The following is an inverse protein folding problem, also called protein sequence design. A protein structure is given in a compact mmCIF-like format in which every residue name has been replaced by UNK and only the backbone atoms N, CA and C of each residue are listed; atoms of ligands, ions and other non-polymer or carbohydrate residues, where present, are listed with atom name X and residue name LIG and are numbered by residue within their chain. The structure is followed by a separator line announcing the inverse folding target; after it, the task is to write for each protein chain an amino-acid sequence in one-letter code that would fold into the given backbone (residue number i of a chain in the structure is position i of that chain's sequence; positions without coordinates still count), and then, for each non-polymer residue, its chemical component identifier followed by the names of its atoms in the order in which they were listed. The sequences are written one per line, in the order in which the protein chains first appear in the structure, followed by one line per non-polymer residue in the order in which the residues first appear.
data_IF_330137032292
#
_entry.id   IF_330137032292
#
_cell.length_a   1.000
_cell.length_b   1.000
_cell.length_c   1.000
_cell.angle_alpha   90.00
_cell.angle_beta   90.00
_cell.angle_gamma   90.00
#
_symmetry.space_group_name_H-M   'P 1'
#
loop_
_entity.id
_entity.type
_entity.pdbx_description
1 polymer ?
#
# COMPACT_ATOMS: atom_id res chain seq x y z
N UNK A 1 9.44 10.47 -6.68
CA UNK A 1 9.89 10.26 -5.54
C UNK A 1 10.39 8.64 -5.46
N UNK A 2 9.41 8.03 -5.58
CA UNK A 2 10.13 6.15 -5.51
C UNK A 2 10.83 6.26 -6.43
N UNK A 3 10.72 6.38 -7.52
CA UNK A 3 11.72 5.49 -8.85
C UNK A 3 12.92 6.35 -8.84
N UNK A 4 13.14 7.52 -8.58
CA UNK A 4 14.28 8.09 -7.71
C UNK A 4 15.28 7.10 -6.45
N UNK A 5 14.33 6.51 -5.47
CA UNK A 5 14.90 5.68 -4.46
C UNK A 5 15.24 4.40 -5.17
N UNK A 6 14.45 3.59 -6.26
CA UNK A 6 14.68 2.80 -6.81
C UNK A 6 16.16 2.37 -7.56
N UNK A 7 15.63 3.18 -8.84
CA UNK A 7 17.13 3.72 -9.35
C UNK A 7 18.23 4.12 -8.90
N UNK A 8 18.96 4.80 -7.65
CA UNK A 8 19.72 4.11 -7.04
C UNK A 8 20.26 3.06 -5.86
N UNK A 9 19.36 2.79 -5.84
CA UNK A 9 19.37 1.15 -5.45
C UNK A 9 19.31 1.70 -3.66
N UNK A 10 18.85 2.45 -3.73
CA UNK A 10 18.07 3.13 -2.20
C UNK A 10 17.39 1.97 -1.66
N UNK A 11 16.51 1.81 -2.56
CA UNK A 11 15.56 1.19 -2.12
C UNK A 11 15.83 -0.49 -1.46
N UNK A 12 17.20 -1.20 -2.44
CA UNK A 12 17.67 -2.23 -2.31
C UNK A 12 18.42 -2.21 -0.49
N UNK A 13 19.08 -0.94 -0.28
CA UNK A 13 19.73 -0.69 1.06
C UNK A 13 18.57 -0.74 1.96
N UNK A 14 17.31 -0.07 1.77
CA UNK A 14 16.62 -0.15 3.07
C UNK A 14 16.24 -1.54 2.99
N UNK A 15 15.87 -2.15 2.31
CA UNK A 15 15.18 -3.53 2.19
C UNK A 15 16.69 -4.62 3.10
N UNK A 16 17.69 -4.35 2.82
CA UNK A 16 18.46 -5.55 3.05
C UNK A 16 18.83 -5.09 4.46
N UNK A 17 18.94 -3.61 4.84
CA UNK A 17 19.07 -3.30 6.03
C UNK A 17 17.74 -3.53 7.21
N UNK A 18 16.82 -3.37 6.68
CA UNK A 18 15.28 -4.00 7.22
C UNK A 18 15.42 -5.28 7.37
N UNK A 19 15.79 -6.36 6.94
CA UNK A 19 16.06 -7.77 6.70
C UNK A 19 16.42 -8.29 7.36
N UNK A 20 17.74 -7.84 7.24
CA UNK A 20 19.07 -7.83 8.77
C UNK A 20 19.02 -7.65 9.90
N UNK A 21 17.96 -6.32 10.39
CA UNK A 21 17.27 -6.11 11.82
C UNK A 21 16.69 -7.58 12.16
N UNK A 22 16.25 -8.59 11.62
CA UNK A 22 15.74 -9.19 12.23
C UNK A 22 16.14 -10.91 12.28
N UNK A 23 16.16 -11.94 13.52
CA UNK A 23 16.75 -13.09 13.35
C UNK A 23 16.47 -14.05 12.18
N UNK A 24 17.02 -14.96 11.83
CA UNK A 24 16.35 -15.79 10.43
C UNK A 24 15.01 -16.28 11.02
N UNK A 25 14.25 -16.57 12.32
CA UNK A 25 12.89 -17.14 12.28
C UNK A 25 11.57 -16.71 12.36
N UNK A 26 12.43 -15.07 12.26
CA UNK A 26 11.34 -13.92 11.62
C UNK A 26 11.42 -13.29 10.36
N UNK A 27 12.34 -14.09 9.52
CA UNK A 27 12.25 -13.84 8.54
C UNK A 27 10.93 -13.33 7.71
N UNK A 28 10.07 -14.24 7.64
CA UNK A 28 8.58 -13.49 7.11
C UNK A 28 8.21 -12.05 7.55
N UNK A 29 8.07 -12.04 9.28
CA UNK A 29 8.32 -10.51 9.31
C UNK A 29 8.65 -9.39 8.88
N UNK A 30 10.00 -9.90 8.81
CA UNK A 30 11.42 -9.12 8.47
C UNK A 30 11.04 -8.69 6.47
N UNK A 31 10.81 -9.60 6.43
CA UNK A 31 10.61 -9.19 4.49
C UNK A 31 8.86 -8.28 4.37
N UNK A 32 7.74 -8.92 5.24
CA UNK A 32 7.02 -8.42 5.63
C UNK A 32 7.10 -6.67 5.73
N UNK A 33 7.78 -6.70 6.50
CA UNK A 33 8.02 -5.11 7.01
C UNK A 33 8.78 -4.12 5.88
N UNK A 34 9.63 -5.01 5.43
CA UNK A 34 10.82 -4.25 4.26
C UNK A 34 9.53 -4.29 3.08
N UNK A 35 8.88 -4.88 2.96
CA UNK A 35 7.69 -4.44 2.17
C UNK A 35 6.41 -3.30 2.21
N UNK A 36 6.30 -3.33 3.49
CA UNK A 36 5.11 -2.17 3.98
C UNK A 36 6.10 -1.01 4.14
N UNK A 37 7.48 -0.76 4.26
CA UNK A 37 8.32 0.40 4.24
C UNK A 37 8.67 1.54 3.22
N UNK A 38 8.75 0.43 2.39
CA UNK A 38 9.54 0.30 0.92
C UNK A 38 8.16 0.64 0.17
N UNK A 39 6.96 0.10 0.72
CA UNK A 39 5.90 0.27 -0.62
C UNK A 39 5.02 1.86 -0.41
N UNK A 40 5.55 2.53 0.96
CA UNK A 40 5.11 3.78 0.94
C UNK A 40 5.35 4.98 0.33
N UNK A 41 6.51 4.88 -0.50
CA UNK A 41 7.17 5.61 -1.42
C UNK A 41 6.94 5.27 -2.83
N UNK A 42 7.10 3.72 -2.93
CA UNK A 42 7.55 3.00 -4.01
C UNK A 42 6.06 2.18 -4.09
N UNK A 43 5.79 2.10 -5.42
CA UNK A 43 4.58 1.47 -5.83
C UNK A 43 5.02 0.14 -6.23
N UNK A 44 3.66 -1.00 -5.63
CA UNK A 44 3.85 -2.00 -5.29
C UNK A 44 4.88 -3.17 -6.22
N UNK A 45 4.69 -2.63 -7.45
CA UNK A 45 4.85 -3.61 -8.76
C UNK A 45 6.59 -3.31 -8.32
N UNK A 46 7.45 -2.57 -8.02
CA UNK A 46 8.72 -2.39 -7.79
C UNK A 46 9.37 -2.55 -6.60
N UNK A 47 8.18 -2.59 -5.54
CA UNK A 47 8.73 -2.68 -4.32
C UNK A 47 8.95 -4.49 -4.17
N UNK A 48 7.81 -5.26 -4.80
CA UNK A 48 7.74 -6.15 -5.37
C UNK A 48 9.29 -7.36 -6.13
N UNK A 49 9.26 -6.12 -6.87
CA UNK A 49 10.55 -6.76 -8.11
C UNK A 49 11.87 -6.88 -6.87
N UNK A 50 12.13 -5.47 -6.25
CA UNK A 50 13.21 -5.22 -5.09
C UNK A 50 13.53 -6.34 -4.32
N UNK A 51 12.48 -6.92 -4.04
CA UNK A 51 12.37 -7.82 -2.48
C UNK A 51 12.81 -8.92 -2.77
N UNK A 52 11.88 -9.52 -3.77
CA UNK A 52 11.68 -11.10 -4.16
C UNK A 52 13.19 -11.44 -4.58
N UNK A 53 14.47 -11.38 -4.78
CA UNK A 53 15.66 -11.71 -4.90
C UNK A 53 16.25 -11.90 -3.38
N UNK A 54 15.74 -10.85 -2.29
CA UNK A 54 16.02 -10.89 -1.34
C UNK A 54 15.62 -12.24 -0.64
N UNK A 55 14.33 -12.03 -0.98
CA UNK A 55 13.53 -13.02 -0.33
C UNK A 55 13.23 -14.88 -1.14
N UNK A 56 14.40 -15.01 -1.78
CA UNK A 56 14.54 -16.19 -2.63
C UNK A 56 15.57 -16.59 -2.29
N UNK A 57 16.44 -15.82 -1.73
CA UNK A 57 18.02 -15.79 -1.31
C UNK A 57 17.72 -16.76 0.22
N UNK A 58 16.91 -15.94 1.00
CA UNK A 58 16.50 -16.30 2.50
C UNK A 58 15.96 -17.45 2.14
N UNK A 59 15.10 -17.59 1.54
CA UNK A 59 14.48 -18.96 1.88
C UNK A 59 15.38 -20.38 1.22
N UNK A 60 15.77 -19.98 0.32
CA UNK A 60 16.85 -20.88 0.16
C UNK A 60 18.07 -21.32 1.76
N UNK A 61 18.38 -20.48 2.37
CA UNK A 61 18.84 -20.28 3.13
C UNK A 61 18.23 -21.19 4.63
N UNK A 62 16.99 -20.58 4.41
CA UNK A 62 16.40 -21.54 5.49
C UNK A 62 15.58 -22.96 5.51
N UNK A 63 15.88 -23.11 4.00
CA UNK A 63 15.13 -24.67 3.17
C UNK A 63 13.73 -24.48 3.42
N UNK A 64 12.97 -23.54 3.04
CA UNK A 64 11.44 -23.32 3.07
C UNK A 64 11.34 -23.03 1.54
N UNK A 65 9.45 -23.34 1.36
CA UNK A 65 9.26 -22.83 0.18
C UNK A 65 8.57 -21.52 -0.07
N UNK A 66 9.03 -20.77 -1.77
CA UNK A 66 8.89 -19.87 -1.79
C UNK A 66 7.83 -18.87 -1.36
N UNK A 67 6.52 -19.76 -1.63
CA UNK A 67 5.16 -19.35 -1.05
C UNK A 67 5.16 -18.07 0.75
N UNK A 68 6.06 -18.71 1.32
CA UNK A 68 6.03 -18.12 2.39
C UNK A 68 6.55 -16.72 2.40
N UNK A 69 7.77 -16.62 1.72
CA UNK A 69 8.10 -14.94 1.05
C UNK A 69 7.18 -14.07 0.43
N UNK A 70 7.34 -14.38 -0.58
CA UNK A 70 6.05 -14.15 -1.48
C UNK A 70 4.75 -13.42 -0.80
N UNK A 71 3.86 -14.45 -0.13
CA UNK A 71 3.20 -13.84 0.60
C UNK A 71 3.41 -12.58 1.23
N UNK A 72 4.21 -12.55 1.95
CA UNK A 72 4.69 -11.99 3.24
C UNK A 72 5.22 -10.38 2.74
N UNK A 73 5.92 -10.47 1.39
CA UNK A 73 5.71 -9.34 0.95
C UNK A 73 4.77 -8.79 0.18
N UNK A 74 3.90 -9.76 -0.50
CA UNK A 74 2.64 -9.12 -1.01
C UNK A 74 1.70 -8.37 0.11
N UNK A 75 1.52 -9.04 1.17
CA UNK A 75 1.25 -8.46 2.48
C UNK A 75 1.27 -6.97 2.36
N UNK A 76 2.48 -7.78 2.67
CA UNK A 76 3.22 -5.96 4.00
C UNK A 76 3.00 -4.74 2.41
N UNK A 77 3.59 -4.93 1.00
CA UNK A 77 3.23 -3.98 0.40
C UNK A 77 2.47 -3.54 -0.07
N UNK A 78 1.28 -4.68 -0.03
CA UNK A 78 0.06 -4.33 -0.66
C UNK A 78 -0.75 -3.42 0.42
N UNK A 79 -0.50 -3.60 2.04
CA UNK A 79 -1.30 -2.84 2.83
C UNK A 79 -0.58 -1.44 2.84
N UNK A 80 0.45 -1.40 2.53
CA UNK A 80 0.93 0.20 2.69
C UNK A 80 0.89 0.65 1.45
N UNK A 81 0.63 0.07 0.50
CA UNK A 81 0.33 0.73 -0.94
C UNK A 81 -0.84 1.39 -0.85
N UNK A 82 -1.98 0.26 -0.07
CA UNK A 82 -3.71 0.78 -0.09
C UNK A 82 -3.74 1.59 1.21
N UNK A 83 -2.66 1.39 2.32
CA UNK A 83 -3.52 2.54 3.64
C UNK A 83 -2.79 3.81 3.70
N UNK A 84 -1.41 4.07 3.52
CA UNK A 84 0.12 4.89 3.69
C UNK A 84 0.24 5.76 2.72
N UNK A 85 -0.11 6.99 2.71
CA UNK A 85 0.02 7.95 1.66
C UNK A 85 1.62 7.94 1.84
N UNK A 86 2.02 8.60 0.86
CA UNK A 86 1.89 9.42 -0.50
C UNK A 86 1.19 8.31 -1.55
N UNK A 87 0.68 7.05 -1.17
CA UNK A 87 -0.24 6.33 -2.61
C UNK A 87 -1.42 7.12 -2.85
N UNK A 88 -1.62 6.84 -4.90
CA UNK A 88 -2.65 7.70 -5.02
C UNK A 88 -4.07 7.82 -4.07
N UNK A 89 -4.22 6.39 -3.31
CA UNK A 89 -5.37 5.94 -3.00
C UNK A 89 -5.97 6.53 -1.35
N UNK A 90 -4.58 6.21 -0.87
CA UNK A 90 -5.07 7.16 0.39
C UNK A 90 -4.90 8.41 0.75
N UNK A 91 -4.12 8.64 -0.26
CA UNK A 91 -3.37 10.80 -0.49
C UNK A 91 -5.08 11.16 -0.85
N UNK A 92 -5.95 10.87 -1.24
CA UNK A 92 -7.11 11.40 -1.96
C UNK A 92 -8.46 11.11 -0.91
N UNK A 93 -8.25 9.90 -0.07
CA UNK A 93 -9.51 10.23 0.86
C UNK A 93 -9.95 10.84 1.96
N UNK A 94 -8.94 12.12 2.60
CA UNK A 94 -9.00 12.62 3.30
C UNK A 94 -10.22 14.09 2.25
N UNK A 95 -9.94 14.07 1.13
CA UNK A 95 -10.66 15.20 0.07
C UNK A 95 -11.96 14.88 0.03
N UNK A 96 -12.50 13.50 -0.13
CA UNK A 96 -13.55 12.74 0.31
C UNK A 96 -14.05 12.61 1.11
N UNK A 97 -13.98 12.25 2.38
CA UNK A 97 -14.38 12.15 3.81
C UNK A 97 -14.24 13.53 4.84
N UNK A 98 -13.30 14.61 4.50
CA UNK A 98 -13.44 15.90 4.67
C UNK A 98 -12.64 15.74 6.39
N UNK A 99 -11.49 14.73 6.12
CA UNK A 99 -10.27 15.19 7.43
C UNK A 99 -8.96 15.31 7.01
N UNK A 100 -7.95 15.51 7.81
CA UNK A 100 -6.65 15.91 7.42
C UNK A 100 -6.12 14.54 7.12
N UNK A 101 -4.76 14.82 5.92
CA UNK A 101 -4.07 14.24 5.30
C UNK A 101 -3.13 13.70 6.75
N UNK A 102 -2.57 14.36 7.46
CA UNK A 102 -2.09 13.69 8.58
C UNK A 102 -2.64 12.92 9.25
N UNK A 103 -3.96 12.78 9.82
CA UNK A 103 -4.52 11.92 10.19
C UNK A 103 -4.53 10.54 9.55
N UNK A 104 -4.75 10.90 8.39
CA UNK A 104 -4.55 9.44 6.99
C UNK A 104 -3.34 9.02 7.06
N UNK A 105 -2.09 9.50 7.73
CA UNK A 105 -0.77 9.10 7.62
C UNK A 105 -1.10 8.24 8.85
N UNK A 106 -1.36 8.30 10.07
CA UNK A 106 -1.09 8.13 11.41
C UNK A 106 -2.06 6.63 11.06
N UNK A 107 -3.16 6.96 10.71
CA UNK A 107 -4.25 6.23 10.64
C UNK A 107 -3.57 4.92 9.84
N UNK A 108 -2.90 5.26 8.80
CA UNK A 108 -2.40 4.13 8.08
C UNK A 108 -1.13 3.36 8.34
N UNK A 109 -0.09 3.76 9.21
CA UNK A 109 1.44 3.47 9.89
C UNK A 109 0.23 2.56 11.25
N UNK A 110 -0.78 3.13 12.27
CA UNK A 110 -1.19 2.50 13.18
C UNK A 110 -2.26 1.37 12.77
N UNK A 111 -2.70 1.39 12.30
CA UNK A 111 -3.63 0.11 11.38
C UNK A 111 -2.50 -0.91 10.76
N UNK A 112 -1.76 -0.23 9.58
CA UNK A 112 -1.53 -1.35 8.82
C UNK A 112 0.32 -2.48 9.35
N UNK A 113 0.61 -1.33 10.34
CA UNK A 113 1.30 -2.42 10.93
C UNK A 113 1.17 -3.67 11.87
N UNK A 114 0.10 -3.52 12.83
CA UNK A 114 -0.82 -4.81 13.58
C UNK A 114 -1.53 -5.23 12.71
N UNK A 115 -2.11 -4.88 11.04
CA UNK A 115 -2.72 -5.70 10.21
C UNK A 115 -1.48 -6.72 9.47
N UNK A 116 0.00 -5.87 9.22
CA UNK A 116 0.55 -6.68 8.64
C UNK A 116 1.03 -7.74 9.31
N UNK A 117 1.30 -7.54 10.47
CA UNK A 117 2.18 -8.58 11.69
C UNK A 117 0.92 -10.24 11.65
N UNK A 118 -0.86 -9.30 11.88
CA UNK A 118 -1.43 -10.49 12.17
C UNK A 118 -1.56 -11.36 10.51
N UNK A 119 -1.80 -10.66 9.43
CA UNK A 119 -1.78 -10.79 8.40
C UNK A 119 -0.81 -12.36 8.23
N UNK A 120 0.35 -11.58 7.89
CA UNK A 120 1.56 -12.80 7.92
C UNK A 120 1.68 -13.39 8.91
N UNK A 121 1.29 -13.48 9.51
CA UNK A 121 0.88 -14.88 11.17
C UNK A 121 0.29 -15.78 10.35
N UNK A 122 -1.06 -15.50 10.04
CA UNK A 122 -1.93 -16.26 9.73
C UNK A 122 -1.84 -16.49 8.25
N UNK A 123 -0.97 -16.03 7.23
CA UNK A 123 -0.87 -16.66 6.18
C UNK A 123 0.15 -17.94 6.43
N UNK A 124 1.30 -17.38 7.50
CA UNK A 124 2.60 -18.39 7.55
C UNK A 124 2.15 -19.50 7.84
N UNK A 125 0.69 -19.20 8.94
CA UNK A 125 0.24 -20.58 9.48
C UNK A 125 -0.54 -21.52 8.39
N UNK A 126 -1.11 -21.07 7.83
CA UNK A 126 -2.23 -21.54 6.83
C UNK A 126 -0.87 -22.27 5.45
N UNK A 127 0.52 -21.91 5.25
CA UNK A 127 1.51 -22.20 4.54
C UNK A 127 1.50 -23.43 4.98
N UNK A 128 2.43 -23.24 6.52
CA UNK A 128 3.15 -24.50 7.56
C UNK A 128 1.70 -26.07 7.68
N UNK A 129 0.33 -25.80 7.35
CA UNK A 129 -0.57 -26.54 7.19
C UNK A 129 -0.58 -27.38 5.90
N UNK A 130 0.08 -27.58 5.17
CA UNK A 130 0.23 -27.49 3.82
C UNK A 130 -0.69 -26.96 2.54
N UNK A 131 -1.31 -25.95 2.84
CA UNK A 131 -1.50 -25.18 1.51
C UNK A 131 -0.58 -25.10 0.55
N UNK A 132 0.85 -25.19 0.70
CA UNK A 132 1.54 -25.07 -0.35
C UNK A 132 2.23 -26.21 -0.79
N UNK A 133 2.03 -26.35 -2.21
CA UNK A 133 2.98 -27.85 -3.05
C UNK A 133 3.87 -27.18 -3.98
N UNK A 134 5.24 -27.01 -3.94
CA UNK A 134 5.82 -26.59 -4.98
C UNK A 134 5.67 -27.13 -6.11
N UNK A 135 5.28 -28.75 -5.98
CA UNK A 135 4.58 -29.09 -7.41
C UNK A 135 3.77 -28.72 -8.40
N UNK A 136 3.27 -28.53 -7.95
CA UNK A 136 1.76 -27.19 -8.26
C UNK A 136 1.91 -25.73 -8.45
N UNK A 137 2.32 -25.53 -7.25
CA UNK A 137 1.85 -23.65 -7.27
C UNK A 137 3.35 -23.24 -7.76
N UNK A 138 4.55 -23.85 -8.43
CA UNK A 138 5.79 -23.28 -8.64
C UNK A 138 6.14 -23.70 -10.02
N UNK A 139 6.38 -23.12 -10.98
CA UNK A 139 6.75 -23.34 -12.81
C UNK A 139 7.88 -23.33 -13.01
N UNK A 140 8.87 -22.86 -11.99
CA UNK A 140 10.58 -23.26 -12.18
C UNK A 140 11.08 -21.76 -12.64
N UNK A 141 10.34 -20.91 -13.19
CA UNK A 141 10.86 -20.22 -14.20
C UNK A 141 10.93 -19.00 -13.55
N UNK A 142 11.29 -18.55 -12.45
CA UNK A 142 11.47 -17.84 -11.51
C UNK A 142 12.55 -16.70 -11.81
N UNK A 143 13.00 -15.63 -11.09
CA UNK A 143 14.00 -14.42 -11.12
C UNK A 143 14.88 -15.61 -11.06
N UNK A 144 16.23 -15.76 -11.70
CA UNK A 144 17.32 -15.48 -11.50
C UNK A 144 18.05 -14.38 -10.90
N UNK A 145 18.44 -15.09 -9.28
CA UNK A 145 18.97 -13.93 -8.69
C UNK A 145 20.58 -13.38 -9.05
N UNK A 146 21.31 -14.02 -9.86
CA UNK A 146 22.77 -13.90 -10.57
C UNK A 146 22.75 -13.06 -11.13
N UNK A 147 21.56 -12.40 -11.98
CA UNK A 147 21.16 -12.12 -13.40
C UNK A 147 21.04 -10.03 -13.00
N UNK A 148 20.68 -10.41 -11.43
CA UNK A 148 20.35 -8.61 -11.09
C UNK A 148 21.51 -7.72 -11.03
N UNK A 149 21.66 -6.52 -12.17
CA UNK A 149 22.67 -5.52 -12.10
C UNK A 149 22.50 -4.19 -10.66
N UNK A 150 22.98 -4.62 -9.50
CA UNK A 150 23.15 -2.95 -8.45
C UNK A 150 23.79 -1.92 -9.27
N UNK A 151 23.48 -0.89 -8.80
CA UNK A 151 24.69 0.60 -9.16
C UNK A 151 26.00 0.02 -8.56
N UNK A 152 26.88 0.56 -8.89
CA UNK A 152 28.10 0.07 -8.96
C UNK A 152 28.29 0.75 -7.24
N UNK A 153 27.41 1.88 -6.87
CA UNK A 153 27.65 2.72 -5.94
C UNK A 153 26.32 2.72 -4.98
N UNK A 154 26.57 2.44 -3.90
CA UNK A 154 25.05 2.59 -3.44
C UNK A 154 24.91 3.48 -2.37
N UNK A 155 23.43 4.27 -2.08
CA UNK A 155 23.61 5.42 -1.07
C UNK A 155 23.21 4.56 0.36
N UNK A 156 24.13 5.61 1.20
CA UNK A 156 23.78 4.86 3.11
C UNK A 156 22.45 4.44 3.34
N UNK A 157 22.22 4.06 4.00
CA UNK A 157 21.01 3.69 4.69
C UNK A 157 19.71 5.01 5.11
N UNK A 158 20.99 5.42 6.21
CA UNK A 158 20.12 6.74 6.43
C UNK A 158 20.08 7.70 5.44
N UNK A 159 20.65 8.17 4.55
CA UNK A 159 20.77 9.05 3.07
C UNK A 159 19.56 8.52 2.29
N UNK A 160 19.56 6.85 2.18
CA UNK A 160 18.17 6.28 1.22
C UNK A 160 16.93 6.60 2.06
N UNK A 161 16.84 7.26 3.31
CA UNK A 161 15.10 7.13 3.99
C UNK A 161 14.90 8.22 3.99
N UNK A 162 15.67 9.54 3.93
CA UNK A 162 15.23 10.41 3.98
C UNK A 162 14.45 11.49 2.80
N UNK A 163 14.32 10.73 1.47
CA UNK A 163 13.17 10.79 0.74
C UNK A 163 11.80 10.59 1.56
N UNK A 164 12.05 9.59 1.74
CA UNK A 164 10.52 9.08 2.37
C UNK A 164 10.04 10.00 3.44
N UNK A 165 11.24 9.89 4.68
CA UNK A 165 10.84 10.39 5.76
C UNK A 165 10.29 12.04 5.93
N UNK A 166 11.18 12.83 5.36
CA UNK A 166 11.18 14.43 5.18
C UNK A 166 9.48 14.45 4.58
N UNK A 167 8.66 13.78 3.56
CA UNK A 167 7.30 14.50 3.76
C UNK A 167 6.63 14.11 4.03
N UNK A 168 6.61 12.70 4.96
CA UNK A 168 5.60 12.10 6.13
C UNK A 168 5.90 13.26 7.85
N UNK A 169 6.89 13.37 8.01
CA UNK A 169 7.50 14.33 9.21
C UNK A 169 7.00 16.09 8.80
N UNK A 170 6.82 16.04 7.57
CA UNK A 170 6.69 17.66 7.31
C UNK A 170 4.88 17.87 7.61
N UNK A 171 4.16 16.39 6.87
CA UNK A 171 2.75 16.66 7.23
C UNK A 171 2.45 16.07 8.63
N UNK A 172 2.98 14.99 8.95
CA UNK A 172 2.58 14.87 10.35
C UNK A 172 2.77 16.39 11.47
N UNK A 173 3.84 16.93 11.43
CA UNK A 173 4.43 18.13 12.08
C UNK A 173 3.13 18.98 11.79
N UNK A 174 2.68 19.51 10.59
CA UNK A 174 1.52 20.57 10.07
C UNK A 174 0.45 20.12 10.79
N UNK A 175 0.31 18.43 11.02
CA UNK A 175 -1.49 18.48 11.59
C UNK A 175 -0.87 18.48 12.79
N UNK A 176 -0.28 17.93 13.75
CA UNK A 176 -0.12 17.99 15.46
C UNK A 176 0.08 19.45 15.53
N UNK A 177 0.57 20.09 15.01
CA UNK A 177 0.60 21.61 15.09
C UNK A 177 -0.36 22.52 15.03
N UNK A 178 -1.03 22.37 13.80
CA UNK A 178 -2.75 22.53 13.75
C UNK A 178 -3.70 22.10 14.78
N UNK A 179 -3.55 20.76 15.08
CA UNK A 179 -4.21 20.39 16.17
C UNK A 179 -4.15 20.73 17.65
N UNK A 180 -3.11 21.54 18.24
CA UNK A 180 -2.56 21.87 19.18
C UNK A 180 -2.81 23.36 19.77
N UNK A 181 -2.33 23.89 18.69
CA UNK A 181 -2.88 26.10 17.98
C UNK A 181 -2.83 26.41 16.67
N UNK A 182 -2.10 27.61 16.37
CA UNK A 182 -1.79 28.20 15.12
C UNK A 182 -0.39 27.60 14.91
N UNK A 183 -0.43 27.08 13.30
CA UNK A 183 0.61 26.55 12.47
C UNK A 183 1.20 27.91 12.10
N UNK A 184 2.57 28.17 11.98
CA UNK A 184 3.39 29.08 11.43
C UNK A 184 3.42 28.82 9.80
N UNK A 185 3.27 30.00 9.41
CA UNK A 185 2.79 30.13 7.91
C UNK A 185 4.04 29.23 7.09
N UNK A 186 5.10 29.26 7.39
CA UNK A 186 6.27 28.37 7.06
C UNK A 186 5.77 26.76 7.36
N UNK A 187 5.67 26.65 8.14
CA UNK A 187 5.32 25.12 8.09
C UNK A 187 3.63 24.68 7.73
N UNK A 188 2.81 25.28 7.66
CA UNK A 188 1.98 25.26 6.83
C UNK A 188 2.16 25.43 5.26
N UNK A 189 3.17 25.74 5.21
CA UNK A 189 3.09 25.69 3.91
C UNK A 189 4.08 24.69 3.32
N UNK A 190 5.04 23.96 3.92
CA UNK A 190 6.27 22.87 3.68
C UNK A 190 5.07 22.05 4.31
N UNK A 191 3.86 21.72 4.96
CA UNK A 191 3.12 20.87 5.50
C UNK A 191 1.93 20.61 4.50
N UNK A 192 1.82 21.32 3.29
CA UNK A 192 1.23 20.77 2.44
C UNK A 192 1.11 19.87 1.47
N UNK A 193 0.74 18.83 1.12
CA UNK A 193 0.87 17.54 0.46
C UNK A 193 1.68 18.12 -0.40
N UNK A 194 1.36 19.41 -1.80
CA UNK A 194 2.20 18.81 -2.93
C UNK A 194 3.76 19.35 -2.29
N UNK A 195 3.93 20.83 -1.36
CA UNK A 195 5.29 21.01 -1.15
C UNK A 195 6.03 20.06 -0.34
N UNK A 196 5.74 19.08 0.71
CA UNK A 196 6.18 18.22 1.02
C UNK A 196 6.52 17.14 0.22
N UNK A 197 5.66 16.65 -0.65
CA UNK A 197 5.99 15.39 -1.67
C UNK A 197 6.90 15.94 -2.56
N UNK A 198 7.37 17.56 -2.87
CA UNK A 198 8.21 18.05 -3.94
C UNK A 198 9.73 18.28 -2.77
N UNK A 199 9.53 18.28 -1.82
CA UNK A 199 10.42 18.62 -1.10
C UNK A 199 11.37 17.22 -1.14
N UNK A 200 10.81 16.05 -0.73
CA UNK A 200 11.39 14.78 -0.77
C UNK A 200 11.60 14.54 -1.96
N UNK A 201 11.42 14.95 -2.87
CA UNK A 201 11.26 14.40 -4.62
C UNK A 201 12.62 15.01 -4.84
N UNK A 202 13.02 15.99 -4.43
CA UNK A 202 14.32 17.28 -4.73
C UNK A 202 15.30 16.70 -4.08
N UNK A 203 15.23 16.39 -2.29
CA UNK A 203 16.41 15.50 -2.16
C UNK A 203 16.43 14.05 -2.60
N UNK A 204 15.29 13.15 -3.01
CA UNK A 204 15.92 12.11 -4.36
C UNK A 204 16.39 12.34 -5.05
N UNK A 205 16.43 13.46 -5.94
CA UNK A 205 16.89 14.07 -7.23
C UNK A 205 18.60 13.93 -7.10
N UNK A 206 18.70 14.97 -5.78
CA UNK A 206 20.06 15.33 -5.08
C UNK A 206 20.47 14.11 -4.81
N UNK A 207 19.92 13.03 -4.61
CA UNK A 207 20.72 11.73 -4.14
C UNK A 207 21.07 10.80 -5.19
N UNK A 208 19.91 10.93 -6.41
CA UNK A 208 20.49 10.32 -7.85
C UNK A 208 21.35 10.86 -8.38
N UNK A 209 21.66 12.29 -8.14
CA UNK A 209 22.55 13.27 -9.14
C UNK A 209 23.78 13.00 -8.79
N UNK A 210 24.15 12.85 -7.31
CA UNK A 210 25.25 12.09 -6.88
C UNK A 210 25.86 11.01 -6.77
N UNK A 211 24.98 9.55 -6.78
CA UNK A 211 25.07 8.37 -6.76
C UNK A 211 25.24 8.05 -8.11
N UNK A 212 24.16 8.35 -9.27
CA UNK A 212 24.77 7.85 -10.51
C UNK A 212 25.15 8.98 -11.98
N UNK A 213 24.92 10.05 -11.25
CA UNK A 213 25.58 11.01 -11.74
C UNK A 213 24.00 12.01 -13.09
N UNK A 214 24.37 12.58 -13.75
CA UNK A 214 23.30 13.85 -14.36
C UNK A 214 22.30 13.53 -15.59
N UNK A 215 23.40 12.46 -16.06
CA UNK A 215 22.63 11.31 -17.34
C UNK A 215 21.63 10.36 -16.99
N UNK A 216 22.05 9.99 -15.75
CA UNK A 216 21.13 8.68 -15.55
C UNK A 216 20.09 9.20 -14.57
N UNK A 217 20.08 10.22 -13.39
CA UNK A 217 19.20 10.73 -13.04
C UNK A 217 18.05 11.80 -13.91
N UNK A 218 18.62 12.56 -14.88
CA UNK A 218 17.66 12.70 -15.93
C UNK A 218 17.08 11.40 -16.57
N UNK A 219 17.27 10.25 -17.44
CA UNK A 219 16.38 9.50 -17.42
C UNK A 219 15.69 8.61 -16.35
N UNK A 220 16.12 8.69 -15.15
CA UNK A 220 15.07 8.07 -14.25
C UNK A 220 13.74 9.13 -13.86
N UNK A 221 14.31 10.30 -14.09
CA UNK A 221 13.10 11.60 -14.17
C UNK A 221 12.01 11.37 -14.95
N UNK A 222 12.73 11.23 -16.41
CA UNK A 222 11.50 10.50 -17.62
C UNK A 222 11.08 9.56 -16.88
N UNK A 223 11.34 8.16 -16.73
CA UNK A 223 10.72 7.37 -16.46
C UNK A 223 9.40 7.46 -14.91
N UNK A 224 10.18 7.90 -14.38
CA UNK A 224 9.32 8.77 -13.64
C UNK A 224 7.91 9.48 -14.04
N UNK A 225 8.15 9.63 -15.51
CA UNK A 225 7.33 10.80 -15.51
C UNK A 225 6.17 9.96 -16.59
N UNK A 226 6.86 9.04 -17.55
CA UNK A 226 6.01 8.26 -18.07
C UNK A 226 5.22 7.18 -17.04
N UNK A 227 5.51 6.63 -15.86
CA UNK A 227 5.16 5.89 -14.64
C UNK A 227 3.51 6.93 -14.29
N UNK A 228 4.19 8.13 -14.11
CA UNK A 228 2.91 9.37 -13.49
C UNK A 228 1.74 9.47 -14.50
N UNK A 229 2.41 9.17 -15.99
CA UNK A 229 1.24 9.19 -16.67
C UNK A 229 0.09 8.28 -17.20
N UNK A 230 0.21 7.10 -16.47
CA UNK A 230 0.12 5.66 -16.41
C UNK A 230 -1.02 6.45 -14.90
N UNK A 231 -0.65 6.31 -14.17
CA UNK A 231 -1.24 6.71 -12.92
C UNK A 231 -2.67 8.02 -13.32
N UNK A 232 -2.05 8.83 -13.71
CA UNK A 232 -2.95 9.87 -13.87
C UNK A 232 -4.54 9.56 -15.02
N UNK A 233 -3.39 8.62 -15.82
CA UNK A 233 -4.68 7.65 -16.89
C UNK A 233 -5.61 7.19 -15.99
N UNK A 234 -5.25 6.23 -14.68
CA UNK A 234 -5.92 5.29 -14.29
C UNK A 234 -6.82 5.98 -13.55
N UNK A 235 -6.38 7.35 -12.62
CA UNK A 235 -7.05 8.09 -11.56
C UNK A 235 -8.02 8.13 -12.22
N UNK A 236 -7.86 9.45 -13.73
CA UNK A 236 -9.26 9.75 -14.48
C UNK A 236 -9.91 9.01 -14.47
N UNK A 237 -9.76 7.68 -15.13
CA UNK A 237 -10.80 6.83 -15.57
C UNK A 237 -11.25 5.97 -14.62
N UNK A 238 -10.75 5.67 -13.26
CA UNK A 238 -11.23 5.68 -11.88
C UNK A 238 -12.56 6.62 -11.64
N UNK A 239 -11.94 7.94 -11.61
CA UNK A 239 -13.26 9.47 -11.33
C UNK A 239 -14.26 9.31 -12.23
N UNK A 240 -13.92 9.12 -13.62
CA UNK A 240 -14.99 8.77 -14.48
C UNK A 240 -15.97 7.80 -14.33
N UNK A 241 -15.13 7.05 -14.35
CA UNK A 241 -16.41 5.49 -13.55
C UNK A 241 -16.94 5.62 -12.65
N UNK A 242 -16.47 6.36 -12.01
CA UNK A 242 -16.94 6.77 -9.99
C UNK A 242 -18.47 7.78 -10.24
N UNK A 243 -17.83 8.22 -11.17
CA UNK A 243 -19.36 9.71 -11.88
C UNK A 243 -20.27 9.17 -12.24
N UNK A 244 -20.39 7.87 -13.48
CA UNK A 244 -21.29 7.30 -13.70
C UNK A 244 -22.02 6.25 -12.80
N UNK A 245 -20.87 5.79 -11.86
CA UNK A 245 -21.78 4.89 -11.31
C UNK A 245 -22.46 5.75 -10.46
N UNK A 246 -22.20 6.95 -9.91
CA UNK A 246 -23.39 7.95 -8.76
C UNK A 246 -24.34 8.75 -9.82
N UNK A 247 -23.87 8.80 -11.15
CA UNK A 247 -25.29 9.49 -11.88
C UNK A 247 -26.35 8.56 -11.85
N UNK A 248 -25.59 7.19 -12.15
CA UNK A 248 -26.92 5.78 -12.08
C UNK A 248 -27.86 6.10 -10.79
N UNK A 249 -27.39 6.86 -9.95
CA UNK A 249 -28.19 6.32 -8.55
C UNK A 249 -27.93 5.76 -7.66
N UNK A 250 -26.51 4.72 -7.69
CA UNK A 250 -26.26 3.68 -7.10
C UNK A 250 -25.79 4.85 -5.57
N UNK A 251 -24.97 5.92 -5.59
CA UNK A 251 -25.01 6.73 -4.42
C UNK A 251 -26.33 6.71 -3.80
N UNK A 252 -27.44 7.40 -4.04
CA UNK A 252 -28.90 7.65 -3.81
C UNK A 252 -29.17 6.05 -2.91
N UNK A 253 -29.03 5.09 -3.75
CA UNK A 253 -29.65 3.69 -3.32
C UNK A 253 -28.83 3.10 -1.78
N UNK A 254 -27.67 2.96 -2.07
CA UNK A 254 -26.57 2.98 -0.68
C UNK A 254 -27.39 4.27 0.68
N UNK A 255 -27.44 5.18 0.36
CA UNK A 255 -27.88 6.36 1.50
C UNK A 255 -28.98 6.21 1.29
N UNK A 256 -30.15 5.97 1.13
CA UNK A 256 -31.46 5.04 1.53
C UNK A 256 -30.95 3.64 2.24
N UNK A 257 -30.53 2.73 1.94
CA UNK A 257 -30.05 1.82 3.02
C UNK A 257 -29.32 1.87 3.82
N UNK A 258 -28.45 2.63 4.11
CA UNK A 258 -27.79 3.22 4.89
C UNK A 258 -28.94 4.03 6.33
N UNK A 259 -29.48 4.62 5.77
CA UNK A 259 -30.72 5.80 6.18
C UNK A 259 -31.36 4.66 7.02
N UNK A 260 -31.65 3.41 6.48
CA UNK A 260 -32.22 2.48 7.48
C UNK A 260 -31.75 1.58 8.62
N UNK A 261 -29.97 2.02 8.77
CA UNK A 261 -29.43 1.38 9.47
C UNK A 261 -28.79 2.61 10.48
N UNK A 262 -29.11 3.62 10.31
CA UNK A 262 -28.57 4.79 11.07
C UNK A 262 -28.23 4.47 12.62
N UNK A 263 -26.75 5.06 12.86
CA UNK A 263 -26.21 4.45 14.14
C UNK A 263 -25.77 3.15 14.28
N UNK A 264 -25.46 2.10 13.33
CA UNK A 264 -25.20 1.16 13.11
C UNK A 264 -23.57 0.85 12.06
N UNK A 265 -22.61 2.08 13.22
CA UNK A 265 -21.43 1.91 12.24
C UNK A 265 -20.57 0.93 11.77
N UNK A 266 -21.03 -0.45 12.97
CA UNK A 266 -20.10 -1.23 12.32
C UNK A 266 -20.68 -2.07 11.01
N UNK A 267 -22.38 -1.96 11.06
CA UNK A 267 -22.93 -2.97 9.28
C UNK A 267 -22.33 -1.15 8.34
N UNK A 268 -22.48 -0.30 8.06
CA UNK A 268 -22.15 0.92 7.46
C UNK A 268 -20.54 0.73 6.79
N UNK A 269 -19.33 0.60 8.08
CA UNK A 269 -18.07 0.36 7.64
C UNK A 269 -18.11 -0.94 6.73
N UNK A 270 -18.72 -2.17 7.26
CA UNK A 270 -18.92 -3.72 6.55
C UNK A 270 -18.92 -2.91 5.29
N UNK A 271 -20.26 -2.54 5.03
CA UNK A 271 -20.89 -2.16 3.67
C UNK A 271 -19.96 -1.44 2.85
N UNK A 272 -19.15 -0.67 3.27
CA UNK A 272 -18.21 0.16 2.75
C UNK A 272 -17.22 -1.01 2.33
N UNK A 273 -15.95 -1.98 3.31
CA UNK A 273 -15.63 -2.32 2.59
C UNK A 273 -16.11 -3.77 1.34
N UNK A 274 -17.63 -4.13 1.88
CA UNK A 274 -17.92 -4.81 0.85
C UNK A 274 -18.03 -4.39 -0.80
N UNK A 275 -18.66 -3.16 -0.67
CA UNK A 275 -18.22 -2.35 -2.10
C UNK A 275 -16.92 -1.95 -2.30
N UNK A 276 -15.99 -1.86 -1.65
CA UNK A 276 -14.75 -1.71 -1.94
C UNK A 276 -13.94 -2.88 -2.47
N UNK A 277 -14.64 -4.28 -1.93
CA UNK A 277 -14.25 -5.76 -2.33
C UNK A 277 -14.89 -5.74 -3.62
N UNK A 278 -15.94 -5.62 -3.94
CA UNK A 278 -16.93 -5.78 -4.97
C UNK A 278 -15.93 -5.07 -6.26
N UNK A 279 -16.19 -3.99 -6.10
CA UNK A 279 -15.52 -3.01 -7.10
C UNK A 279 -14.02 -3.91 -7.47
N UNK A 280 -13.23 -4.41 -6.80
CA UNK A 280 -11.95 -4.91 -6.86
C UNK A 280 -11.98 -5.87 -7.55
N UNK A 281 -13.09 -6.91 -6.99
CA UNK A 281 -13.17 -7.83 -8.21
C UNK A 281 -13.32 -7.31 -9.72
N UNK A 282 -14.68 -6.39 -9.70
CA UNK A 282 -15.18 -6.24 -11.03
C UNK A 282 -13.73 -5.94 -12.00
N UNK A 283 -12.66 -5.02 -11.05
CA UNK A 283 -11.89 -3.97 -12.03
C UNK A 283 -10.82 -4.36 -11.95
N UNK A 284 -10.09 -5.19 -10.90
CA UNK A 284 -8.95 -5.51 -10.93
C UNK A 284 -7.86 -4.67 -10.51
N UNK A 285 -8.20 -3.20 -10.63
CA UNK A 285 -7.51 -2.22 -10.14
C UNK A 285 -8.38 -1.80 -8.73
N UNK A 286 -7.08 -1.98 -7.49
CA UNK A 286 -7.23 -1.28 -6.40
C UNK A 286 -7.65 0.13 -5.70
N UNK A 287 -6.67 1.14 -7.55
CA UNK A 287 -7.19 2.28 -6.81
C UNK A 287 -8.87 2.70 -7.78
N UNK A 288 -9.28 2.25 -9.13
CA UNK A 288 -10.28 2.46 -9.66
C UNK A 288 -11.62 1.90 -8.41
N UNK A 289 -11.12 0.96 -7.81
CA UNK A 289 -11.99 0.38 -6.63
C UNK A 289 -12.60 1.46 -5.44
N UNK A 290 -11.00 1.51 -4.68
CA UNK A 290 -11.23 2.81 -3.99
C UNK A 290 -11.63 4.29 -4.19
N UNK A 291 -11.75 4.51 -5.07
CA UNK A 291 -12.13 5.64 -5.72
C UNK A 291 -13.78 5.75 -6.02
N UNK A 292 -13.67 4.61 -6.69
CA UNK A 292 -15.50 4.39 -6.92
C UNK A 292 -16.18 4.51 -5.67
N UNK A 293 -15.60 3.48 -4.38
CA UNK A 293 -16.21 3.37 -3.36
C UNK A 293 -16.07 5.00 -2.37
N UNK A 294 -15.25 5.36 -2.57
CA UNK A 294 -14.85 6.64 -1.68
C UNK A 294 -16.17 7.46 -2.46
N UNK A 295 -16.57 8.13 -3.61
CA UNK A 295 -17.62 8.62 -4.55
C UNK A 295 -18.95 7.63 -3.78
N UNK A 296 -19.15 6.59 -3.76
CA UNK A 296 -20.29 6.43 -3.01
C UNK A 296 -20.47 6.65 -1.92
N UNK A 297 -19.49 6.21 -0.86
CA UNK A 297 -19.82 6.53 0.42
C UNK A 297 -19.66 8.08 1.37
N UNK A 298 -19.29 8.54 0.16
CA UNK A 298 -19.05 9.98 0.69
C UNK A 298 -20.63 10.62 1.38
N UNK A 299 -21.21 10.39 0.56
CA UNK A 299 -22.85 10.40 0.71
C UNK A 299 -23.01 10.16 2.37
N UNK A 300 -22.57 9.25 2.73
CA UNK A 300 -22.82 9.08 4.33
C UNK A 300 -22.13 9.25 5.59
N UNK A 301 -20.73 10.00 5.13
CA UNK A 301 -20.31 10.44 6.04
C UNK A 301 -20.56 10.27 7.16
N UNK A 302 -21.84 11.78 6.95
CA UNK A 302 -22.70 12.46 8.44
C UNK A 302 -22.95 10.97 8.96
N UNK A 303 -23.48 10.13 8.79
CA UNK A 303 -24.06 9.04 9.67
C UNK A 303 -23.79 8.44 10.18
N UNK A 304 -22.26 8.16 10.25
CA UNK A 304 -21.17 7.27 10.63
C UNK A 304 -21.36 8.09 12.20
N UNK A 305 -21.03 7.63 13.50
CA UNK A 305 -20.86 8.18 14.92
C UNK A 305 -19.63 8.12 15.22
N UNK A 306 -18.20 7.67 14.18
CA UNK A 306 -16.92 7.57 14.89
C UNK A 306 -16.47 8.69 13.53
N UNK A 307 -14.66 8.49 13.72
CA UNK A 307 -14.44 9.74 12.86
C UNK A 307 -13.84 8.95 11.96
N UNK A 308 -14.12 10.09 10.77
CA UNK A 308 -14.47 9.50 8.76
C UNK A 308 -13.35 8.87 8.23
N UNK A 309 -12.21 8.64 8.83
CA UNK A 309 -10.77 7.93 8.95
C UNK A 309 -11.38 7.03 8.81
N UNK A 310 -12.33 6.12 9.57
CA UNK A 310 -12.71 4.58 9.19
C UNK A 310 -13.55 4.45 8.43
N UNK A 311 -14.24 5.36 7.68
CA UNK A 311 -15.03 4.71 6.41
C UNK A 311 -14.04 4.93 5.55
N UNK A 312 -12.93 5.68 5.51
CA UNK A 312 -12.03 6.04 4.69
C UNK A 312 -10.92 4.36 4.35
N UNK A 313 -10.82 3.94 5.60
CA UNK A 313 -9.86 2.58 6.08
C UNK A 313 -10.63 1.20 5.75
N UNK A 314 -11.99 1.25 5.95
CA UNK A 314 -13.06 0.72 5.10
C UNK A 314 -13.14 0.31 3.68
N UNK A 315 -13.37 1.18 3.44
CA UNK A 315 -12.89 1.33 1.86
C UNK A 315 -12.08 0.49 1.45
N UNK A 316 -10.41 1.27 1.75
CA UNK A 316 -9.11 0.98 1.45
C UNK A 316 -8.94 -0.07 1.14
N UNK A 317 -9.55 -1.34 2.97
CA UNK A 317 -9.25 -1.88 3.25
C UNK A 317 -9.99 -3.56 1.82
N UNK A 318 -11.50 -2.68 1.97
CA UNK A 318 -12.10 -3.78 0.66
C UNK A 318 -11.13 -3.57 -0.39
N UNK A 319 -10.76 -2.51 -1.07
CA UNK A 319 -10.39 -2.30 -2.42
C UNK A 319 -8.66 -3.33 -2.37
N UNK A 320 -8.11 -3.45 -0.97
CA UNK A 320 -7.42 -3.95 -1.01
C UNK A 320 -7.57 -6.21 -1.09
N UNK A 321 -8.77 -6.42 -0.87
CA UNK A 321 -9.18 -7.52 -0.83
C UNK A 321 -8.50 -8.09 -2.70
N UNK A 322 -7.91 -9.22 -2.19
CA UNK A 322 -7.19 -10.22 -2.90
C UNK A 322 -7.82 -10.50 -4.32
N UNK A 323 -7.38 -9.59 -5.31
CA UNK A 323 -7.66 -9.76 -6.56
C UNK A 323 -6.58 -10.80 -7.51
N UNK A 324 -7.42 -11.16 -9.14
CA UNK A 324 -6.52 -12.68 -9.73
C UNK A 324 -5.84 -12.21 -10.36
N UNK A 325 -6.45 -13.15 -11.82
CA UNK A 325 -5.87 -12.79 -12.79
C UNK A 325 -6.14 -11.60 -13.85
N UNK A 326 -7.35 -10.57 -13.42
CA UNK A 326 -7.62 -9.34 -14.04
C UNK A 326 -6.66 -8.32 -13.20
N UNK A 327 -5.77 -8.51 -11.98
CA UNK A 327 -5.04 -7.50 -11.67
C UNK A 327 -2.97 -7.89 -12.08
N UNK A 328 -2.99 -6.86 -12.68
CA UNK A 328 -1.25 -6.82 -13.11
C UNK A 328 -0.50 -7.09 -12.12
N UNK A 329 -0.76 -6.37 -10.96
CA UNK A 329 0.16 -7.21 -10.00
C UNK A 329 0.50 -8.58 -9.48
N UNK A 330 -0.59 -9.27 -9.53
CA UNK A 330 -1.24 -11.08 -9.88
C UNK A 330 0.08 -11.33 -10.55
N UNK A 331 0.47 -10.62 -12.03
CA UNK A 331 1.18 -11.39 -12.84
C UNK A 331 2.25 -10.99 -12.31
N UNK A 332 2.67 -10.08 -11.98
CA UNK A 332 4.36 -9.44 -11.61
C UNK A 332 4.76 -10.39 -10.56
N UNK A 333 3.67 -10.57 -9.63
CA UNK A 333 3.75 -11.86 -8.53
C UNK A 333 4.27 -12.86 -9.25
N UNK A 334 3.43 -13.37 -9.62
CA UNK A 334 3.19 -14.60 -10.48
C UNK A 334 4.38 -15.28 -11.12
N UNK A 335 5.01 -14.36 -12.21
CA UNK A 335 6.12 -14.20 -13.31
C UNK A 335 7.42 -14.11 -12.44
N UNK A 336 7.53 -13.41 -11.59
CA UNK A 336 8.75 -13.12 -10.71
C UNK A 336 9.18 -14.06 -9.79
N UNK A 337 8.05 -14.49 -8.81
CA UNK A 337 8.51 -15.43 -8.22
C UNK A 337 8.29 -17.02 -8.36
N UNK A 338 8.25 -17.31 -10.26
CA UNK A 338 7.73 -18.61 -10.84
C UNK A 338 6.97 -19.51 -10.76
N UNK A 339 5.58 -18.71 -10.36
CA UNK A 339 4.43 -19.32 -10.01
C UNK A 339 3.52 -19.88 -11.14
N UNK A 340 2.87 -20.57 -10.78
CA UNK A 340 1.55 -21.14 -11.39
C UNK A 340 0.34 -20.19 -10.50
N UNK A 341 -0.69 -20.39 -11.68
CA UNK A 341 -1.98 -19.57 -11.03
C UNK A 341 -2.19 -20.11 -9.87
N UNK A 342 -2.01 -21.19 -9.01
CA UNK A 342 -2.05 -21.88 -8.50
C UNK A 342 -1.63 -21.04 -7.22
N UNK A 343 0.06 -21.30 -6.97
CA UNK A 343 0.81 -20.31 -6.59
C UNK A 343 0.69 -18.70 -6.22
N UNK A 344 -0.27 -18.29 -7.16
CA UNK A 344 -0.10 -16.89 -7.27
C UNK A 344 -1.46 -16.61 -6.48
N UNK A 345 -2.18 -17.62 -6.37
CA UNK A 345 -3.72 -17.59 -6.14
C UNK A 345 -3.42 -17.56 -4.82
N UNK A 346 -2.55 -18.91 -4.03
CA UNK A 346 -2.06 -18.76 -2.50
C UNK A 346 -1.16 -17.49 -1.91
N UNK A 347 -0.35 -16.95 -2.87
CA UNK A 347 0.26 -15.95 -2.16
C UNK A 347 -0.50 -14.48 -2.21
N UNK A 348 -0.11 -14.10 -3.49
CA UNK A 348 -0.63 -12.61 -3.59
C UNK A 348 -2.54 -12.51 -3.31
N UNK A 349 -3.26 -13.55 -4.00
CA UNK A 349 -4.39 -13.33 -4.02
C UNK A 349 -4.84 -13.58 -2.29
N UNK A 350 -4.64 -14.87 -1.48
CA UNK A 350 -4.91 -14.83 -0.59
C UNK A 350 -4.27 -14.21 0.42
N UNK A 351 -2.79 -13.94 0.24
CA UNK A 351 -2.16 -12.23 1.15
C UNK A 351 -2.72 -11.63 1.55
N UNK A 352 -3.83 -10.61 0.32
CA UNK A 352 -4.15 -9.63 0.41
C UNK A 352 -5.39 -9.84 0.49
N UNK A 353 -6.10 -10.96 0.63
CA UNK A 353 -7.43 -11.14 1.08
C UNK A 353 -7.48 -11.50 2.66
N UNK A 354 -7.02 -12.27 3.36
CA UNK A 354 -6.40 -11.87 4.14
C UNK A 354 -6.43 -10.78 5.06
N UNK A 355 -5.26 -9.71 4.63
CA UNK A 355 -5.16 -8.54 5.22
C UNK A 355 -6.12 -7.99 5.10
N UNK A 356 -7.07 -7.60 4.01
CA UNK A 356 -8.28 -7.54 3.67
C UNK A 356 -9.29 -7.60 5.17
N UNK A 357 -9.39 -8.26 5.65
CA UNK A 357 -10.28 -9.11 6.38
C UNK A 357 -9.95 -8.90 7.51
N UNK A 358 -8.39 -8.61 7.77
CA UNK A 358 -7.97 -8.16 9.36
C UNK A 358 -8.02 -6.81 9.08
N UNK A 359 -8.05 -5.88 8.39
CA UNK A 359 -8.54 -4.44 8.35
C UNK A 359 -9.61 -4.13 8.43
N UNK A 360 -10.53 -4.97 8.05
CA UNK A 360 -12.11 -4.53 8.45
C UNK A 360 -12.28 -4.78 9.69
N UNK A 361 -12.21 -6.05 10.30
CA UNK A 361 -12.10 -6.21 11.60
C UNK A 361 -11.62 -5.17 12.42
N UNK A 362 -10.12 -4.75 12.55
CA UNK A 362 -9.68 -3.74 13.12
C UNK A 362 -10.24 -2.42 13.15
N UNK A 363 -10.81 -2.03 11.80
CA UNK A 363 -11.24 -1.10 11.49
C UNK A 363 -13.03 -0.80 12.16
N UNK A 364 -13.97 -1.49 12.02
CA UNK A 364 -15.03 -1.89 12.93
C UNK A 364 -14.61 -2.04 14.14
N UNK A 365 -13.72 -2.35 14.91
CA UNK A 365 -13.39 -2.85 16.58
C UNK A 365 -12.78 -1.48 16.84
N UNK A 366 -11.90 -0.73 16.27
CA UNK A 366 -11.25 0.49 16.74
C UNK A 366 -12.81 1.48 16.78
N UNK A 367 -13.09 1.77 15.32
CA UNK A 367 -14.10 2.62 15.11
C UNK A 367 -15.39 2.59 16.02
N UNK A 368 -15.51 1.72 16.61
CA UNK A 368 -17.03 1.11 17.41
C UNK A 368 -16.64 1.75 18.57
N UNK A 369 -15.38 1.30 18.94
CA UNK A 369 -14.41 1.57 20.35
C UNK A 369 -14.40 3.33 20.69
N UNK A 370 -14.28 3.84 19.31
CA UNK A 370 -13.91 5.29 19.25
C UNK A 370 -15.69 5.90 19.13
N UNK A 371 -16.48 5.68 19.74
CA UNK A 371 -18.12 5.70 19.25
C UNK A 371 -18.83 6.00 21.07
N UNK A 372 -17.73 5.36 21.86
CA UNK A 372 -18.03 5.35 23.00
C UNK A 372 -17.26 6.70 24.09
N UNK A 373 -16.19 7.46 23.07
CA UNK A 373 -15.57 8.58 24.12
C UNK A 373 -15.94 9.64 23.05
#
# INVERSE_FOLDING_TARGET
LGQFVSDTGGATVIADKLVSLFPEKYAMYAVGFAGFILSIPVFFDVTFVILIPIGVALMKKLNKGIGYIVGAISIGAGIAHTLVPPTPNPLVAPEYFGFDLGVMIAAGLLFGIPMMIISVTIHGMLMKKGLWNAETDENGNGLNVDELELPEKLPSFGVSLLPIIIPIVLILLNTIVGAVGSTPAWLTFLGQKTTSMLCGTLVAMIIAMKTMGLKKAEASAANALHSAGMVFLITGAGGSFSAVITAAGVSDAIKNLVSGISGNTALILFIAWFLGMAFRQITGSGTVASLTTFAIMQSVTATIACHPVFLALACLDGALFGATVNDSGFWIVSNMAGLNLSGGVKTYTLGQAIASVVGIILSIVVGCISCLF
#
